data_IF_927034149641
#
_entry.id   IF_927034149641
#
_cell.length_a   1.000
_cell.length_b   1.000
_cell.length_c   1.000
_cell.angle_alpha   90.00
_cell.angle_beta   90.00
_cell.angle_gamma   90.00
#
_symmetry.space_group_name_H-M   'P 1'
#
loop_
_entity.id
_entity.type
_entity.pdbx_description
1 polymer ?
#
# COMPACT_ATOMS: atom_id res chain seq x y z
N UNK A 1 -22.65 -7.03 11.79
CA UNK A 1 -23.13 -5.71 11.41
C UNK A 1 -22.37 -6.27 9.78
N UNK A 2 -22.64 -6.10 8.38
CA UNK A 2 -21.94 -6.27 7.32
C UNK A 2 -20.97 -5.77 7.08
N UNK A 3 -19.54 -6.33 7.15
CA UNK A 3 -18.67 -6.39 6.47
C UNK A 3 -18.16 -5.14 5.43
N UNK A 4 -16.84 -4.98 5.11
CA UNK A 4 -15.69 -3.85 4.98
C UNK A 4 -16.67 -3.60 3.98
N UNK A 5 -16.81 -1.96 4.20
CA UNK A 5 -17.61 -1.38 2.95
C UNK A 5 -17.15 -1.20 1.28
N UNK A 6 -15.34 -1.15 1.64
CA UNK A 6 -14.46 -1.53 0.44
C UNK A 6 -13.20 -2.21 0.71
N UNK A 7 -12.81 -2.67 -0.02
CA UNK A 7 -10.90 -3.38 0.19
C UNK A 7 -10.19 -1.98 -0.56
N UNK A 8 -8.94 -1.72 0.07
CA UNK A 8 -8.41 -1.17 -0.24
C UNK A 8 -7.56 -1.54 -1.19
N UNK A 9 -6.92 -2.53 -0.97
CA UNK A 9 -5.90 -3.39 -2.17
C UNK A 9 -6.76 -4.94 -2.34
N UNK A 10 -6.51 -5.65 -3.21
CA UNK A 10 -5.55 -5.20 -4.56
C UNK A 10 -6.79 -4.08 -5.11
N UNK A 11 -5.92 -4.01 -6.20
CA UNK A 11 -6.68 -2.58 -7.45
C UNK A 11 -8.03 -3.22 -8.05
N UNK A 12 -8.88 -2.16 -7.63
CA UNK A 12 -10.77 -2.23 -7.70
C UNK A 12 -10.61 -3.26 -8.69
N UNK A 13 -9.94 -2.84 -9.88
CA UNK A 13 -9.96 -4.14 -11.23
C UNK A 13 -9.78 -5.56 -11.21
N UNK A 14 -9.43 -5.96 -9.89
CA UNK A 14 -8.51 -7.09 -10.39
C UNK A 14 -9.91 -8.09 -9.08
N UNK A 15 -9.96 -9.04 -9.38
CA UNK A 15 -11.10 -9.66 -8.41
C UNK A 15 -10.13 -10.91 -7.37
N UNK A 16 -10.67 -10.93 -6.25
CA UNK A 16 -9.68 -11.07 -5.11
C UNK A 16 -9.20 -12.51 -5.33
N UNK A 17 -9.86 -13.64 -6.39
CA UNK A 17 -9.54 -14.95 -6.07
C UNK A 17 -7.91 -14.59 -7.76
N UNK A 18 -8.44 -13.98 -8.55
CA UNK A 18 -7.48 -13.75 -9.92
C UNK A 18 -5.99 -13.61 -8.93
N UNK A 19 -5.70 -13.16 -7.74
CA UNK A 19 -4.37 -13.06 -7.06
C UNK A 19 -4.19 -13.46 -6.20
N UNK A 20 -4.92 -14.69 -6.35
CA UNK A 20 -4.84 -15.87 -4.89
C UNK A 20 -4.98 -14.80 -3.37
N UNK A 21 -6.19 -14.35 -3.42
CA UNK A 21 -6.39 -13.52 -1.74
C UNK A 21 -7.58 -14.22 -1.73
N UNK A 22 -7.35 -14.60 -0.27
CA UNK A 22 -8.89 -14.87 0.73
C UNK A 22 -10.05 -14.13 0.82
N UNK A 23 -10.95 -14.18 0.80
CA UNK A 23 -12.09 -13.25 1.50
C UNK A 23 -12.71 -13.83 2.61
N UNK A 24 -12.56 -15.01 2.56
CA UNK A 24 -12.86 -16.08 3.75
C UNK A 24 -12.28 -15.62 5.11
N UNK A 25 -11.31 -14.82 5.44
CA UNK A 25 -10.67 -14.32 6.32
C UNK A 25 -10.27 -13.22 6.86
N UNK A 26 -11.28 -12.25 7.59
CA UNK A 26 -12.02 -11.05 7.82
C UNK A 26 -10.31 -10.63 9.10
N UNK A 27 -9.78 -11.46 9.19
CA UNK A 27 -8.40 -11.13 10.01
C UNK A 27 -7.72 -10.08 9.67
N UNK A 28 -7.26 -8.70 10.21
CA UNK A 28 -7.02 -7.58 9.47
C UNK A 28 -5.73 -7.48 9.96
N UNK A 29 -4.45 -8.34 9.93
CA UNK A 29 -3.33 -8.46 10.40
C UNK A 29 -2.28 -8.31 9.20
N UNK A 30 -1.79 -6.98 9.39
CA UNK A 30 -0.54 -6.44 8.49
C UNK A 30 1.29 -6.52 9.00
N UNK A 31 2.31 -6.43 8.66
CA UNK A 31 3.62 -6.62 9.68
C UNK A 31 4.66 -5.97 8.21
N UNK A 32 5.23 -5.01 8.78
CA UNK A 32 6.08 -4.48 8.05
C UNK A 32 7.56 -4.72 9.22
N UNK A 33 8.68 -5.67 8.37
CA UNK A 33 9.82 -5.85 9.01
C UNK A 33 10.86 -5.09 8.97
N UNK A 34 12.25 -4.87 9.82
CA UNK A 34 12.84 -3.92 9.35
C UNK A 34 13.94 -4.32 8.31
N UNK A 35 13.40 -5.16 7.44
CA UNK A 35 14.14 -5.49 6.57
C UNK A 35 13.89 -5.08 5.24
N UNK A 36 12.74 -4.47 5.18
CA UNK A 36 11.62 -4.19 4.09
C UNK A 36 10.56 -4.97 3.29
N UNK A 37 10.28 -5.76 4.52
CA UNK A 37 9.04 -7.17 3.80
C UNK A 37 7.79 -6.81 4.39
N UNK A 38 6.91 -6.14 3.32
CA UNK A 38 5.37 -6.19 4.00
C UNK A 38 4.93 -7.54 3.59
N UNK A 39 4.50 -7.54 4.97
CA UNK A 39 3.21 -9.48 4.72
C UNK A 39 1.83 -8.93 5.53
N UNK A 40 0.64 -9.56 4.58
CA UNK A 40 -0.72 -9.29 5.07
C UNK A 40 -1.61 -10.70 5.42
N UNK A 41 -2.41 -10.86 6.49
CA UNK A 41 -2.73 -11.63 7.05
C UNK A 41 -3.86 -12.18 5.63
N UNK A 42 -3.94 -11.50 4.10
CA UNK A 42 -4.58 -11.71 2.93
C UNK A 42 -4.13 -12.46 2.58
N UNK A 43 -2.93 -12.59 2.21
CA UNK A 43 -2.12 -13.38 1.59
C UNK A 43 -1.19 -11.97 0.43
N UNK A 44 -1.19 -11.11 0.90
CA UNK A 44 -0.07 -10.22 0.39
C UNK A 44 1.35 -9.71 0.88
N UNK A 45 1.65 -10.42 -0.19
CA UNK A 45 3.68 -10.04 0.04
C UNK A 45 4.24 -8.64 -0.57
N UNK A 46 5.00 -7.89 -0.58
CA UNK A 46 5.31 -6.86 -1.03
C UNK A 46 7.07 -6.42 -0.60
N UNK A 47 7.90 -6.41 -1.24
CA UNK A 47 9.25 -6.13 -0.48
C UNK A 47 9.49 -4.20 -0.77
N UNK A 48 10.37 -3.87 -1.00
CA UNK A 48 10.59 -2.15 -0.42
C UNK A 48 11.88 -2.49 -1.22
N UNK A 49 11.97 -0.96 -2.45
CA UNK A 49 13.07 -0.41 -2.65
C UNK A 49 14.54 -1.00 -2.08
N UNK A 50 14.38 -0.95 -0.77
CA UNK A 50 15.66 -1.15 -0.42
C UNK A 50 15.53 -2.36 0.64
N UNK A 51 15.27 -3.52 -0.05
CA UNK A 51 15.40 -4.51 0.63
C UNK A 51 16.54 -5.03 1.01
N UNK A 52 16.38 -5.62 2.33
CA UNK A 52 17.87 -6.16 2.67
C UNK A 52 18.87 -5.76 3.24
N UNK A 53 18.41 -4.12 3.48
CA UNK A 53 19.07 -3.32 4.31
C UNK A 53 18.29 -2.90 5.54
N UNK A 54 18.93 -3.11 6.87
CA UNK A 54 18.01 -2.94 8.05
C UNK A 54 18.18 -1.52 8.48
N UNK A 55 16.82 -1.22 8.32
CA UNK A 55 16.87 0.45 8.13
C UNK A 55 15.85 0.74 8.80
N UNK A 56 15.69 2.27 9.64
CA UNK A 56 14.17 2.03 9.96
C UNK A 56 13.27 2.71 9.59
N UNK A 57 11.94 1.92 9.25
CA UNK A 57 10.91 2.11 8.58
C UNK A 57 9.38 2.68 9.20
N UNK A 58 8.68 3.63 8.60
CA UNK A 58 7.43 3.46 9.28
C UNK A 58 6.48 3.32 7.80
N UNK A 59 5.71 2.89 8.12
CA UNK A 59 4.23 2.47 7.78
C UNK A 59 3.40 3.60 7.35
N UNK A 60 2.94 4.46 6.80
CA UNK A 60 1.67 5.75 6.95
C UNK A 60 0.64 5.31 5.66
N UNK A 61 -0.59 5.85 5.89
CA UNK A 61 -1.15 6.55 5.11
C UNK A 61 -1.39 7.74 4.84
N UNK A 62 -1.07 8.39 3.63
CA UNK A 62 -1.15 9.45 3.11
C UNK A 62 -2.25 9.95 2.77
N UNK A 63 -2.26 11.64 2.69
CA UNK A 63 -3.69 12.50 2.66
C UNK A 63 -4.49 12.37 1.32
N UNK A 64 -3.20 11.75 0.20
CA UNK A 64 -3.97 11.67 -1.16
C UNK A 64 -4.30 10.07 -0.88
N UNK A 65 -4.70 9.28 -0.10
CA UNK A 65 -4.98 8.14 0.14
C UNK A 65 -4.56 6.79 -0.21
N UNK A 66 -2.97 7.09 -0.31
CA UNK A 66 -2.14 6.44 -0.81
C UNK A 66 -1.37 5.87 0.57
N UNK A 67 -0.66 4.11 0.55
CA UNK A 67 -0.23 3.52 1.52
C UNK A 67 1.29 4.03 0.78
N UNK A 68 2.12 4.16 2.17
CA UNK A 68 3.64 3.96 1.26
C UNK A 68 4.35 3.68 2.58
N UNK A 69 5.60 2.74 2.46
CA UNK A 69 6.73 2.85 3.29
C UNK A 69 7.47 3.69 3.11
N UNK A 70 8.24 4.24 3.95
CA UNK A 70 8.85 5.20 3.78
C UNK A 70 10.24 4.51 4.99
N UNK A 71 11.60 4.85 4.72
CA UNK A 71 12.55 4.50 5.06
C UNK A 71 13.75 5.95 5.64
N UNK A 72 14.58 5.53 6.33
CA UNK A 72 15.75 6.36 6.24
C UNK A 72 16.64 5.43 6.83
N UNK A 73 17.81 5.94 6.66
CA UNK A 73 19.03 5.22 7.16
C UNK A 73 19.77 5.89 8.66
N UNK A 74 19.39 6.76 8.45
CA UNK A 74 20.22 7.44 9.90
C UNK A 74 19.03 8.42 10.89
N UNK A 75 18.65 8.67 12.25
CA UNK A 75 17.65 9.81 12.61
C UNK A 75 18.41 10.87 12.00
N UNK A 76 19.06 11.43 11.05
CA UNK A 76 19.79 13.01 10.83
C UNK A 76 19.15 12.91 9.16
N UNK A 77 18.95 11.66 8.86
CA UNK A 77 18.79 11.60 7.41
C UNK A 77 17.08 11.69 7.11
N UNK A 78 16.63 12.44 6.04
CA UNK A 78 15.25 12.26 5.30
C UNK A 78 14.49 11.44 5.10
N UNK A 79 13.12 10.96 5.41
CA UNK A 79 12.64 9.98 5.00
C UNK A 79 12.39 9.62 3.40
N UNK A 80 12.39 9.16 3.10
CA UNK A 80 12.30 8.72 1.44
C UNK A 80 11.37 7.19 1.40
N UNK A 81 10.21 7.54 0.27
CA UNK A 81 9.22 6.35 -0.37
C UNK A 81 10.20 5.71 -0.63
N UNK A 82 10.42 4.38 -0.11
CA UNK A 82 10.91 3.07 -0.65
C UNK A 82 10.04 1.98 -1.24
N UNK A 83 8.85 2.25 -0.89
CA UNK A 83 7.41 1.49 -2.02
C UNK A 83 6.04 1.87 -1.55
N UNK A 84 5.41 1.79 -2.59
CA UNK A 84 3.61 2.34 -2.12
C UNK A 84 2.73 1.58 -3.13
N UNK A 85 1.60 1.15 -2.29
CA UNK A 85 0.66 0.05 -2.71
C UNK A 85 -0.10 0.55 -4.30
N UNK A 86 -0.08 1.78 -4.65
CA UNK A 86 -0.76 2.26 -5.83
C UNK A 86 0.47 2.76 -6.65
N UNK A 87 1.10 2.68 -7.41
CA UNK A 87 2.18 3.23 -8.66
C UNK A 87 1.67 4.40 -8.94
N UNK A 88 0.31 4.41 -9.85
CA UNK A 88 0.18 5.47 -10.65
C UNK A 88 -1.53 5.76 -9.88
N UNK A 89 -0.86 7.38 -8.96
CA UNK A 89 -1.90 8.19 -8.25
C UNK A 89 -3.51 8.38 -8.39
N UNK A 90 -3.59 8.56 -9.95
CA UNK A 90 -4.60 8.09 -10.39
C UNK A 90 -5.49 6.79 -10.22
N UNK A 91 -5.24 6.20 -10.01
CA UNK A 91 -5.87 4.78 -10.07
C UNK A 91 -6.29 4.72 -7.91
N UNK A 92 -5.98 6.02 -6.89
CA UNK A 92 -6.50 5.52 -5.72
C UNK A 92 -7.91 6.52 -5.86
N UNK A 93 -8.45 5.24 -5.07
CA UNK A 93 -9.61 5.41 -5.22
C UNK A 93 -10.33 6.72 -4.52
N UNK A 94 -11.28 7.47 -5.01
CA UNK A 94 -11.59 8.94 -4.62
C UNK A 94 -10.31 9.80 -4.65
N UNK A 95 -9.78 10.05 -5.55
CA UNK A 95 -8.78 11.05 -5.98
C UNK A 95 -9.56 12.10 -6.89
N UNK A 96 -10.68 11.49 -7.62
CA UNK A 96 -11.37 12.55 -8.66
C UNK A 96 -12.43 12.52 -8.30
N UNK A 97 -13.62 13.64 -8.13
CA UNK A 97 -14.76 13.80 -8.01
C UNK A 97 -15.67 13.65 -9.05
N UNK A 98 -17.22 13.56 -9.01
CA UNK A 98 -17.87 13.03 -10.00
C UNK A 98 -17.86 13.94 -11.34
N UNK A 99 -17.75 13.32 -12.80
CA UNK A 99 -17.49 13.40 -13.71
C UNK A 99 -16.34 14.81 -14.44
N UNK A 100 -15.37 14.22 -13.09
CA UNK A 100 -13.50 14.40 -13.15
C UNK A 100 -12.89 13.54 -14.10
N UNK A 101 -11.74 13.65 -14.53
CA UNK A 101 -10.88 12.42 -15.27
C UNK A 101 -8.87 12.87 -14.54
N UNK A 102 -8.73 12.15 -14.14
CA UNK A 102 -7.41 12.15 -13.66
C UNK A 102 -6.38 11.64 -14.91
N UNK A 103 -5.32 13.00 -15.02
CA UNK A 103 -4.16 12.90 -16.19
C UNK A 103 -2.86 13.00 -15.47
N UNK A 104 -2.07 12.48 -15.71
CA UNK A 104 -0.48 13.00 -15.52
C UNK A 104 -0.19 14.47 -16.25
N UNK A 105 0.29 14.77 -16.02
CA UNK A 105 0.73 16.02 -16.57
C UNK A 105 1.99 16.28 -17.76
N UNK A 106 2.18 16.79 -19.13
CA UNK A 106 3.41 16.22 -19.72
C UNK A 106 4.47 16.85 -19.32
#
# INVERSE_FOLDING_TARGET
GPDVSSSYWPSPYRVSWDVGRTLFNSSRIAVLNSFGVFHSSDNFTSVTSDYGTMLQRRLKLDPDGNFRVYSRNSVLEKWYVSWQAITNGCQVHGVCGANSTCAFDH
#
